data_IF_828143521640
#
_entry.id   IF_828143521640
#
_cell.length_a   1.000
_cell.length_b   1.000
_cell.length_c   1.000
_cell.angle_alpha   90.00
_cell.angle_beta   90.00
_cell.angle_gamma   90.00
#
_symmetry.space_group_name_H-M   'P 1'
#
loop_
_entity.id
_entity.type
_entity.pdbx_description
1 polymer ?
#
# COMPACT_ATOMS: atom_id res chain seq x y z
N UNK A 1 -7.53 -4.03 -13.29
CA UNK A 1 -6.59 -4.27 -12.87
C UNK A 1 -5.04 -4.98 -11.88
N UNK A 2 -5.33 -5.30 -10.77
CA UNK A 2 -4.99 -6.41 -10.11
C UNK A 2 -4.80 -7.70 -10.87
N UNK A 3 -5.87 -8.16 -11.42
CA UNK A 3 -6.27 -9.61 -11.87
C UNK A 3 -5.29 -9.27 -13.02
N UNK A 4 -5.00 -8.82 -14.12
CA UNK A 4 -3.98 -8.12 -14.95
C UNK A 4 -2.68 -8.63 -14.21
N UNK A 5 -2.27 -7.95 -13.26
CA UNK A 5 -1.09 -7.83 -12.78
C UNK A 5 -0.81 -10.04 -12.19
N UNK A 6 -1.93 -10.61 -11.51
CA UNK A 6 -1.46 -12.02 -11.44
C UNK A 6 -1.73 -12.63 -12.96
N UNK A 7 -2.59 -12.25 -13.55
CA UNK A 7 -2.51 -12.83 -15.06
C UNK A 7 -1.26 -12.74 -16.21
N UNK A 8 -0.60 -11.83 -15.39
CA UNK A 8 1.01 -11.83 -16.35
C UNK A 8 1.58 -12.67 -15.08
N UNK A 9 1.92 -13.08 -13.93
CA UNK A 9 2.75 -13.88 -13.23
C UNK A 9 2.10 -15.17 -13.59
N UNK A 10 0.93 -15.48 -13.99
CA UNK A 10 0.63 -16.67 -14.18
C UNK A 10 1.68 -16.85 -15.45
N UNK A 11 1.49 -16.08 -16.38
CA UNK A 11 2.28 -16.36 -18.24
C UNK A 11 3.69 -17.20 -17.59
N UNK A 12 4.18 -15.96 -17.14
CA UNK A 12 5.50 -16.09 -15.74
C UNK A 12 5.81 -17.60 -15.45
N UNK A 13 5.00 -18.22 -15.09
CA UNK A 13 4.98 -19.66 -14.02
C UNK A 13 5.13 -20.17 -15.22
N UNK A 14 4.57 -20.16 -16.16
CA UNK A 14 4.06 -21.36 -17.53
C UNK A 14 5.50 -20.79 -18.33
N UNK A 15 6.35 -19.65 -18.86
CA UNK A 15 6.90 -19.75 -19.52
C UNK A 15 8.47 -19.78 -18.90
N UNK A 16 8.58 -19.25 -17.69
CA UNK A 16 9.86 -19.23 -17.55
C UNK A 16 10.12 -19.66 -15.82
N UNK A 17 9.59 -20.81 -15.53
CA UNK A 17 9.19 -21.47 -14.74
C UNK A 17 9.93 -20.90 -13.54
N UNK A 18 9.21 -19.84 -13.15
CA UNK A 18 9.29 -18.92 -12.12
C UNK A 18 8.02 -19.16 -11.22
N UNK A 19 8.27 -18.40 -10.05
CA UNK A 19 6.84 -19.04 -8.88
C UNK A 19 6.48 -17.84 -8.99
N UNK A 20 5.36 -17.50 -8.21
CA UNK A 20 4.57 -16.30 -7.41
C UNK A 20 4.19 -17.01 -6.29
N UNK A 21 3.74 -15.86 -5.05
CA UNK A 21 3.18 -15.41 -3.53
C UNK A 21 2.37 -14.32 -3.78
N UNK A 22 0.78 -14.51 -3.98
CA UNK A 22 0.23 -13.19 -3.86
C UNK A 22 -0.87 -12.91 -2.93
N UNK A 23 -1.13 -12.34 -2.30
CA UNK A 23 -2.14 -11.83 -0.86
C UNK A 23 -3.02 -10.39 -1.45
N UNK A 24 -4.31 -10.56 -1.25
CA UNK A 24 -4.91 -9.12 -1.54
C UNK A 24 -5.46 -8.97 -0.21
N UNK A 25 -5.35 -7.88 0.51
CA UNK A 25 -5.90 -7.39 1.41
C UNK A 25 -7.11 -5.60 1.14
N UNK A 26 -8.12 -5.85 2.08
CA UNK A 26 -8.80 -4.67 1.67
C UNK A 26 -9.34 -3.91 2.88
N UNK A 27 -9.10 -2.66 3.10
CA UNK A 27 -9.38 -1.81 4.06
C UNK A 27 -10.19 -0.32 3.65
N UNK A 28 -11.34 -0.23 4.86
CA UNK A 28 -12.34 1.21 4.88
C UNK A 28 -11.79 2.00 5.51
N UNK A 29 -11.60 3.69 5.13
CA UNK A 29 -11.13 4.18 6.13
C UNK A 29 -12.79 5.02 6.47
N UNK A 30 -13.39 5.48 7.73
CA UNK A 30 -14.83 5.99 7.64
C UNK A 30 -14.62 7.12 7.79
N UNK A 31 -15.82 7.87 7.84
CA UNK A 31 -16.18 9.19 7.46
C UNK A 31 -15.28 10.08 8.98
N UNK A 32 -15.63 8.47 10.06
CA UNK A 32 -15.87 9.52 11.74
C UNK A 32 -14.09 9.87 11.46
N UNK A 33 -13.33 9.52 11.22
CA UNK A 33 -11.87 10.02 10.80
C UNK A 33 -11.46 11.31 10.24
N UNK A 34 -12.85 12.01 10.03
CA UNK A 34 -12.65 13.50 9.57
C UNK A 34 -12.22 14.45 10.43
N UNK A 35 -13.46 14.05 11.47
CA UNK A 35 -13.40 14.81 12.99
C UNK A 35 -12.45 14.17 13.68
N UNK A 36 -12.45 12.91 14.16
CA UNK A 36 -11.08 12.54 15.19
C UNK A 36 -9.67 12.94 15.01
N UNK A 37 -9.21 12.53 16.13
CA UNK A 37 -7.81 12.36 16.27
C UNK A 37 -7.35 11.35 15.66
N UNK A 38 -7.98 9.60 16.36
CA UNK A 38 -7.30 8.88 15.75
C UNK A 38 -7.89 8.22 14.50
N UNK A 39 -7.46 7.26 13.87
CA UNK A 39 -7.36 7.07 12.58
C UNK A 39 -8.60 5.83 12.52
N UNK A 40 -9.59 5.47 12.20
CA UNK A 40 -10.02 4.15 12.35
C UNK A 40 -9.97 3.52 11.14
N UNK A 41 -10.11 2.08 11.17
CA UNK A 41 -10.38 1.30 9.83
C UNK A 41 -10.92 0.27 9.84
N UNK A 42 -11.33 -0.55 8.97
CA UNK A 42 -12.34 -1.39 8.76
C UNK A 42 -11.65 -2.28 7.96
N UNK A 43 -11.44 -3.61 8.80
CA UNK A 43 -10.70 -4.83 7.49
C UNK A 43 -12.26 -4.89 7.33
N UNK A 44 -11.93 -5.19 5.62
CA UNK A 44 -13.35 -4.88 4.80
C UNK A 44 -13.96 -6.87 3.84
N UNK A 45 -12.47 -7.53 4.75
CA UNK A 45 -12.50 -9.11 4.22
C UNK A 45 -12.64 -9.72 5.84
N UNK A 46 -12.82 -8.92 6.61
CA UNK A 46 -13.18 -9.44 8.20
C UNK A 46 -14.81 -9.23 8.43
N UNK A 47 -15.24 -9.69 9.84
CA UNK A 47 -16.70 -9.40 9.85
C UNK A 47 -16.87 -8.47 11.24
N UNK A 48 -15.14 -8.27 12.03
CA UNK A 48 -15.25 -6.62 12.79
C UNK A 48 -15.95 -5.14 11.73
N UNK A 49 -15.75 -4.88 13.26
CA UNK A 49 -16.54 -3.00 12.97
C UNK A 49 -15.03 -2.73 13.05
N UNK A 50 -14.91 -1.07 12.77
CA UNK A 50 -13.91 -0.39 12.76
C UNK A 50 -12.97 -0.42 13.94
N UNK A 51 -11.44 -0.61 14.01
CA UNK A 51 -10.22 -0.41 14.86
C UNK A 51 -9.49 0.45 14.78
N UNK A 52 -8.80 0.49 15.44
CA UNK A 52 -7.81 2.16 15.30
C UNK A 52 -6.46 1.82 14.47
N UNK A 53 -6.48 1.97 13.45
CA UNK A 53 -5.43 2.16 12.58
C UNK A 53 -3.55 1.66 13.50
N UNK A 54 -3.57 0.29 13.25
CA UNK A 54 -1.50 0.47 13.24
C UNK A 54 -1.08 0.65 12.22
N UNK A 55 -0.50 1.71 11.89
CA UNK A 55 0.29 2.49 11.07
C UNK A 55 1.64 1.70 11.12
N UNK A 56 2.17 1.10 10.08
CA UNK A 56 3.51 0.14 9.89
C UNK A 56 4.33 0.43 8.49
N UNK A 57 5.46 0.14 8.75
CA UNK A 57 6.40 0.46 7.43
C UNK A 57 6.80 -0.99 7.00
N UNK A 58 6.68 -1.40 6.03
CA UNK A 58 7.42 -2.60 5.43
C UNK A 58 9.30 -1.93 4.56
N UNK A 59 10.22 -2.49 5.04
CA UNK A 59 11.11 -2.08 4.66
C UNK A 59 11.25 -1.94 3.68
N UNK A 60 10.76 -2.88 2.17
CA UNK A 60 11.05 -2.89 0.92
C UNK A 60 9.30 -2.08 0.38
N UNK A 61 8.04 -2.58 0.58
CA UNK A 61 7.30 -1.78 -0.06
C UNK A 61 6.31 -0.81 0.62
N UNK A 62 6.85 -0.68 1.42
CA UNK A 62 6.55 0.64 1.86
C UNK A 62 5.68 1.12 3.13
N UNK A 63 4.88 2.30 3.21
CA UNK A 63 3.65 2.45 4.51
C UNK A 63 2.55 1.11 4.35
N UNK A 64 2.07 0.50 5.66
CA UNK A 64 1.02 -0.06 5.34
C UNK A 64 0.69 -0.10 6.62
N UNK A 65 -0.84 -1.14 7.02
CA UNK A 65 -1.14 -0.86 7.96
C UNK A 65 -1.21 -2.41 9.09
N UNK A 66 -1.26 -3.06 10.07
CA UNK A 66 -0.74 -4.15 10.83
C UNK A 66 -2.15 -4.24 10.88
N UNK A 67 -2.15 -6.03 11.57
CA UNK A 67 -3.40 -6.44 11.70
C UNK A 67 -4.85 -6.41 10.93
N UNK A 68 -4.53 -6.42 9.79
CA UNK A 68 -4.92 -6.46 8.30
C UNK A 68 -5.34 -8.26 8.00
N UNK A 69 -6.83 -8.61 7.36
CA UNK A 69 -6.76 -9.68 6.90
C UNK A 69 -5.89 -9.87 5.25
N UNK A 70 -5.28 -10.99 5.11
CA UNK A 70 -4.66 -10.57 3.76
C UNK A 70 -5.70 -12.17 3.18
N UNK A 71 -6.06 -12.25 1.86
CA UNK A 71 -6.50 -13.38 1.48
C UNK A 71 -5.45 -13.62 0.22
N UNK A 72 -4.93 -15.26 0.36
CA UNK A 72 -4.15 -15.88 -0.79
C UNK A 72 -4.88 -15.88 -2.09
N UNK A 73 -4.08 -15.32 -3.09
CA UNK A 73 -4.92 -15.49 -4.02
C UNK A 73 -4.15 -16.44 -5.16
N UNK A 74 -4.62 -17.18 -5.92
CA UNK A 74 -3.81 -18.29 -6.76
C UNK A 74 -3.73 -17.72 -7.86
N UNK A 75 -4.80 -16.86 -8.45
CA UNK A 75 -5.15 -16.68 -9.90
C UNK A 75 -5.65 -15.44 -10.24
N UNK A 76 -5.93 -14.95 -11.51
CA UNK A 76 -6.75 -13.79 -12.22
C UNK A 76 -8.40 -14.30 -11.52
N UNK A 77 -8.27 -15.08 -11.55
CA UNK A 77 -10.28 -15.52 -10.81
C UNK A 77 -10.20 -15.40 -9.15
N UNK A 78 -9.32 -15.52 -8.83
CA UNK A 78 -9.34 -15.68 -7.08
C UNK A 78 -8.93 -14.20 -6.50
N UNK A 79 -8.33 -13.66 -7.75
CA UNK A 79 -8.17 -12.12 -7.62
C UNK A 79 -9.89 -11.55 -7.60
N UNK A 80 -10.59 -11.39 -8.54
CA UNK A 80 -11.59 -11.25 -8.96
C UNK A 80 -12.54 -11.65 -7.66
N UNK A 81 -12.70 -12.83 -7.16
CA UNK A 81 -13.56 -12.85 -6.03
C UNK A 81 -12.79 -12.13 -4.80
N UNK A 82 -11.57 -11.67 -4.52
CA UNK A 82 -11.37 -11.37 -3.29
C UNK A 82 -11.80 -9.73 -3.39
N UNK A 83 -11.42 -8.93 -4.39
CA UNK A 83 -12.07 -7.86 -4.75
C UNK A 83 -13.27 -7.48 -5.08
N UNK A 84 -14.02 -8.40 -5.24
CA UNK A 84 -15.55 -8.45 -5.33
C UNK A 84 -15.57 -8.55 -3.88
N UNK A 85 -15.71 -9.39 -3.03
CA UNK A 85 -15.49 -8.94 -1.46
C UNK A 85 -15.48 -7.92 -0.82
N UNK A 86 -14.13 -7.30 -1.49
CA UNK A 86 -13.89 -5.76 -0.74
C UNK A 86 -15.01 -4.78 -1.31
N UNK A 87 -15.53 -4.90 -2.24
CA UNK A 87 -16.22 -4.24 -3.19
C UNK A 87 -17.70 -3.74 -2.17
N UNK A 88 -17.75 -5.51 -1.88
CA UNK A 88 -19.28 -5.37 -1.35
C UNK A 88 -19.30 -5.02 0.15
N UNK A 89 -18.35 -5.17 0.77
CA UNK A 89 -18.10 -4.55 2.13
C UNK A 89 -17.26 -2.69 2.30
N UNK A 90 -17.59 -2.48 1.23
CA UNK A 90 -17.43 -1.07 1.61
C UNK A 90 -18.90 -0.07 1.07
N UNK A 91 -18.77 0.76 1.78
CA UNK A 91 -20.17 1.77 2.28
C UNK A 91 -19.60 3.21 1.11
N UNK A 92 -20.43 3.38 -0.10
CA UNK A 92 -19.91 4.35 -0.55
C UNK A 92 -21.24 5.22 -0.65
N UNK A 93 -21.95 5.34 0.47
CA UNK A 93 -23.32 6.11 0.82
C UNK A 93 -23.00 6.75 2.06
N UNK A 94 -21.69 6.25 3.08
CA UNK A 94 -21.47 6.56 4.39
C UNK A 94 -19.59 7.43 4.50
N UNK A 95 -19.36 7.93 3.13
CA UNK A 95 -18.13 8.91 3.32
C UNK A 95 -17.13 7.45 2.98
N UNK A 96 -17.30 6.86 3.12
CA UNK A 96 -16.09 5.79 3.30
C UNK A 96 -14.75 5.90 2.22
N UNK A 97 -13.48 6.14 2.41
CA UNK A 97 -12.36 5.42 1.44
C UNK A 97 -12.42 3.89 1.27
N UNK A 98 -11.98 3.59 0.37
CA UNK A 98 -11.78 2.02 0.05
C UNK A 98 -10.28 2.03 -0.56
N UNK A 99 -9.24 1.40 0.23
CA UNK A 99 -7.72 0.91 0.19
C UNK A 99 -8.16 -0.78 -0.43
N UNK A 100 -7.26 -0.71 -1.66
CA UNK A 100 -7.28 -2.68 -1.96
C UNK A 100 -5.90 -2.73 -2.36
N UNK A 101 -4.69 -3.88 -1.38
CA UNK A 101 -3.63 -3.49 -1.71
C UNK A 101 -3.29 -5.23 -1.83
N UNK A 102 -2.78 -5.18 -3.05
CA UNK A 102 -2.25 -6.39 -3.59
C UNK A 102 -0.76 -6.12 -3.11
N UNK A 103 -0.17 -7.47 -2.31
CA UNK A 103 1.11 -7.35 -2.05
C UNK A 103 1.93 -8.69 -2.75
N UNK A 104 2.90 -8.69 -3.52
CA UNK A 104 3.05 -10.11 -4.76
C UNK A 104 4.69 -10.51 -4.32
N UNK A 105 4.73 -11.50 -4.19
CA UNK A 105 6.55 -12.12 -3.91
C UNK A 105 6.82 -13.28 -5.54
N UNK A 106 7.26 -12.27 -5.86
CA UNK A 106 7.92 -13.54 -7.35
C UNK A 106 9.43 -14.05 -7.32
N UNK A 107 9.62 -15.23 -7.72
CA UNK A 107 10.49 -15.97 -6.82
C UNK A 107 11.15 -16.46 -8.85
N UNK A 108 12.25 -15.99 -9.13
CA UNK A 108 12.62 -15.89 -10.41
C UNK A 108 13.77 -16.91 -10.33
N UNK A 109 13.95 -17.82 -11.48
CA UNK A 109 15.64 -18.65 -11.63
C UNK A 109 16.39 -17.70 -11.76
N UNK A 110 17.57 -17.81 -11.46
CA UNK A 110 17.71 -19.05 -10.66
C UNK A 110 18.02 -18.93 -9.09
N UNK A 111 17.58 -17.85 -7.97
CA UNK A 111 17.14 -17.50 -7.03
C UNK A 111 16.71 -16.30 -6.76
N UNK A 112 16.38 -15.26 -7.71
CA UNK A 112 15.83 -14.25 -7.28
C UNK A 112 14.96 -13.83 -6.99
N UNK A 113 14.42 -13.02 -5.64
CA UNK A 113 12.99 -12.96 -4.86
C UNK A 113 12.79 -11.51 -4.56
N UNK A 114 11.80 -11.34 -5.38
CA UNK A 114 11.19 -9.85 -5.59
C UNK A 114 9.73 -9.83 -4.98
N UNK A 115 9.90 -8.60 -4.04
CA UNK A 115 8.63 -8.30 -3.36
C UNK A 115 7.76 -7.06 -4.16
N UNK A 116 6.75 -7.38 -4.39
CA UNK A 116 6.22 -5.80 -4.95
C UNK A 116 5.13 -5.43 -4.13
N UNK A 117 3.98 -4.12 -3.90
CA UNK A 117 2.87 -3.81 -3.23
C UNK A 117 2.35 -3.08 -4.84
N UNK A 118 1.02 -3.15 -5.10
CA UNK A 118 0.33 -2.57 -5.89
C UNK A 118 -0.74 -2.06 -4.73
N UNK A 119 -1.37 -1.08 -4.66
CA UNK A 119 -2.38 -0.24 -4.17
C UNK A 119 -3.62 0.57 -4.88
N UNK A 120 -4.73 0.04 -4.63
CA UNK A 120 -5.83 0.77 -5.19
C UNK A 120 -6.39 1.49 -4.27
N UNK A 121 -6.50 3.11 -4.28
CA UNK A 121 -7.29 3.64 -3.61
C UNK A 121 -8.65 4.56 -4.44
N UNK A 122 -9.78 4.23 -3.48
CA UNK A 122 -11.29 4.95 -4.51
C UNK A 122 -11.12 5.93 -3.06
N UNK A 123 -12.29 6.41 -3.95
CA UNK A 123 -12.42 7.81 -3.43
C UNK A 123 -13.92 8.54 -4.25
N UNK A 124 -14.50 8.67 -3.50
CA UNK A 124 -15.45 9.58 -3.82
C UNK A 124 -15.27 10.91 -3.81
N UNK A 125 -14.95 11.64 -4.84
CA UNK A 125 -15.33 13.29 -4.55
C UNK A 125 -16.35 13.71 -4.28
N UNK A 126 -17.05 12.94 -4.63
CA UNK A 126 -18.81 14.03 -4.51
C UNK A 126 -19.62 14.38 -3.22
N UNK A 127 -18.64 13.16 -2.18
CA UNK A 127 -19.35 12.97 -0.83
C UNK A 127 -18.84 14.44 -0.42
N UNK A 128 -19.47 14.52 0.71
CA UNK A 128 -19.89 15.85 1.82
C UNK A 128 -18.97 16.08 2.43
N UNK A 129 -18.62 15.08 3.31
CA UNK A 129 -17.46 14.98 4.20
C UNK A 129 -15.89 14.37 3.72
N UNK A 130 -15.74 14.23 2.52
CA UNK A 130 -14.19 14.10 1.68
C UNK A 130 -13.94 15.58 1.40
N UNK A 131 -12.52 15.64 1.51
CA UNK A 131 -12.12 17.08 1.02
C UNK A 131 -10.66 16.76 0.30
N UNK A 132 -10.16 16.77 -1.14
CA UNK A 132 -9.06 16.50 -1.25
C UNK A 132 -7.78 16.85 -0.69
N UNK A 133 -7.93 18.25 -0.55
CA UNK A 133 -6.58 19.22 -0.34
C UNK A 133 -6.52 18.79 1.44
N UNK A 134 -7.60 18.55 2.12
CA UNK A 134 -7.29 18.00 3.63
C UNK A 134 -6.19 16.45 3.45
N UNK A 135 -6.93 15.68 2.49
CA UNK A 135 -5.99 14.33 2.36
C UNK A 135 -4.44 14.84 1.88
N UNK A 136 -4.43 15.52 1.39
CA UNK A 136 -2.82 15.79 0.61
C UNK A 136 -2.33 16.79 1.29
N UNK A 137 -2.80 17.57 2.56
CA UNK A 137 -1.87 18.17 3.30
C UNK A 137 -1.88 16.52 4.59
N UNK A 138 -2.88 15.95 4.85
CA UNK A 138 -2.65 14.75 5.99
C UNK A 138 -1.42 14.10 5.01
N UNK A 139 -1.46 13.88 3.93
CA UNK A 139 0.15 13.55 3.25
C UNK A 139 1.49 13.73 3.17
N UNK A 140 1.41 15.45 3.00
CA UNK A 140 2.64 16.00 2.93
C UNK A 140 3.13 16.26 4.44
N UNK A 141 2.03 16.18 5.58
CA UNK A 141 2.70 16.10 7.07
C UNK A 141 2.65 14.80 7.49
N UNK A 142 2.19 13.64 6.90
CA UNK A 142 2.71 12.41 7.68
C UNK A 142 1.66 12.16 8.78
N UNK A 143 0.35 12.85 8.49
CA UNK A 143 -0.60 12.40 9.95
C UNK A 143 -1.78 11.66 9.10
N UNK A 144 -2.54 11.41 10.16
CA UNK A 144 -4.07 10.66 9.92
C UNK A 144 -3.43 9.57 8.66
N UNK A 145 -4.63 9.09 8.20
CA UNK A 145 -4.46 8.65 6.57
C UNK A 145 -3.72 8.55 5.86
N UNK A 146 -3.13 9.45 5.57
CA UNK A 146 -1.64 10.65 5.34
C UNK A 146 -0.74 9.60 5.46
N UNK A 147 -0.52 8.85 6.45
CA UNK A 147 1.20 8.14 6.45
C UNK A 147 0.90 7.11 5.43
N UNK A 148 -0.48 6.51 5.40
CA UNK A 148 -0.36 5.57 3.95
C UNK A 148 0.01 5.93 2.76
N UNK A 149 0.13 6.91 2.03
CA UNK A 149 -0.19 7.27 0.91
C UNK A 149 1.62 8.41 0.92
N UNK A 150 2.27 8.40 1.96
CA UNK A 150 3.38 8.56 1.62
C UNK A 150 4.75 8.15 1.07
N UNK A 151 4.41 6.89 0.52
CA UNK A 151 4.82 6.32 -0.90
C UNK A 151 4.25 6.41 -2.00
N UNK A 152 3.08 6.79 -1.91
CA UNK A 152 2.27 6.83 -2.90
C UNK A 152 2.61 8.22 -3.86
N UNK A 153 2.73 9.70 -2.76
CA UNK A 153 2.87 10.75 -3.23
C UNK A 153 3.79 11.00 -2.70
N UNK A 154 4.89 11.77 -3.81
CA UNK A 154 6.44 12.48 -3.26
C UNK A 154 7.59 10.95 -2.89
N UNK A 155 6.45 9.84 -2.82
CA UNK A 155 7.74 8.92 -2.33
C UNK A 155 8.21 8.10 -3.65
N UNK A 156 8.49 6.42 -3.24
CA UNK A 156 9.15 5.95 -3.38
C UNK A 156 8.73 4.78 -4.73
N UNK A 157 7.31 5.28 -5.00
CA UNK A 157 5.91 4.56 -5.69
C UNK A 157 5.92 4.68 -7.15
N UNK A 158 5.37 4.04 -8.14
CA UNK A 158 4.66 4.82 -9.43
C UNK A 158 3.39 4.65 -9.29
N UNK A 159 2.87 5.81 -9.24
CA UNK A 159 1.08 5.93 -8.97
C UNK A 159 0.85 7.10 -10.51
N UNK A 160 -0.44 6.58 -10.72
CA UNK A 160 -0.99 7.57 -11.41
C UNK A 160 -2.46 7.71 -10.98
N UNK A 161 -2.89 8.80 -11.49
CA UNK A 161 -4.30 9.22 -10.80
C UNK A 161 -5.43 9.11 -12.09
N UNK A 162 -6.58 8.64 -11.94
CA UNK A 162 -7.54 8.55 -12.66
C UNK A 162 -9.07 9.16 -11.88
N UNK A 163 -9.27 10.83 -11.85
CA UNK A 163 -10.35 11.34 -12.11
C UNK A 163 -11.74 11.35 -12.98
N UNK A 164 -12.21 10.64 -13.01
CA UNK A 164 -14.06 10.03 -13.88
C UNK A 164 -14.95 10.96 -13.36
N UNK A 165 -14.63 11.93 -14.58
CA UNK A 165 -15.95 13.08 -14.59
C UNK A 165 -17.35 12.80 -15.45
N UNK A 166 -18.67 12.42 -14.60
CA UNK A 166 -19.68 11.80 -14.95
C UNK A 166 -20.79 13.23 -14.79
N UNK A 167 -21.62 12.70 -15.21
CA UNK A 167 -22.81 13.70 -16.13
C UNK A 167 -23.22 14.65 -14.54
N UNK A 168 -23.48 13.65 -13.32
CA UNK A 168 -23.57 14.26 -12.31
C UNK A 168 -23.00 15.04 -11.47
N UNK A 169 -21.83 15.13 -11.77
CA UNK A 169 -20.68 15.70 -11.20
C UNK A 169 -21.16 17.19 -11.53
N UNK A 170 -21.67 17.95 -12.56
CA UNK A 170 -22.16 19.12 -13.01
C UNK A 170 -23.38 19.64 -12.27
N UNK A 171 -23.58 19.04 -11.18
CA UNK A 171 -24.63 19.20 -9.76
C UNK A 171 -23.70 19.84 -9.09
N UNK A 172 -21.90 19.82 -8.67
CA UNK A 172 -21.56 20.63 -7.84
C UNK A 172 -20.24 20.76 -8.51
N UNK A 173 -20.22 21.92 -9.46
CA UNK A 173 -19.34 22.18 -10.15
C UNK A 173 -18.29 23.09 -9.20
N UNK A 174 -18.18 23.11 -8.14
CA UNK A 174 -17.30 23.63 -7.15
C UNK A 174 -16.50 22.38 -6.80
N UNK A 175 -17.49 21.24 -6.16
CA UNK A 175 -16.29 20.24 -5.72
C UNK A 175 -15.47 19.94 -6.75
N UNK A 176 -15.90 19.81 -7.93
CA UNK A 176 -15.33 19.16 -9.43
C UNK A 176 -14.29 19.97 -9.57
N UNK A 177 -14.59 21.49 -9.47
CA UNK A 177 -12.86 22.33 -9.55
C UNK A 177 -12.30 22.20 -8.84
N UNK A 178 -12.46 21.46 -7.57
CA UNK A 178 -11.19 21.84 -6.24
C UNK A 178 -10.51 20.27 -6.97
N UNK A 179 -11.26 19.43 -6.63
CA UNK A 179 -10.87 17.99 -7.15
C UNK A 179 -9.97 17.85 -8.50
N UNK A 180 -10.31 18.73 -9.59
CA UNK A 180 -9.48 18.55 -10.93
C UNK A 180 -8.28 19.78 -10.58
N UNK A 181 -8.44 20.40 -9.60
CA UNK A 181 -7.28 21.79 -9.29
C UNK A 181 -6.30 20.77 -8.37
N UNK A 182 -6.34 20.32 -7.33
CA UNK A 182 -5.77 19.47 -6.95
C UNK A 182 -5.10 18.15 -7.59
N UNK A 183 -6.07 17.23 -8.28
CA UNK A 183 -5.59 16.23 -9.32
C UNK A 183 -4.76 17.03 -10.39
N UNK A 184 -4.32 18.29 -11.18
CA UNK A 184 -3.69 18.55 -11.77
C UNK A 184 -2.25 18.98 -10.73
N UNK A 185 -2.49 19.15 -9.90
CA UNK A 185 -1.27 19.76 -8.95
C UNK A 185 -0.18 18.14 -8.51
N UNK A 186 -1.09 17.19 -8.57
CA UNK A 186 -1.04 16.05 -8.35
C UNK A 186 0.18 15.81 -9.34
N UNK A 187 -0.76 15.81 -10.69
CA UNK A 187 0.17 15.56 -11.92
C UNK A 187 1.93 16.25 -11.88
N UNK A 188 1.68 17.16 -11.33
CA UNK A 188 3.38 17.72 -11.31
C UNK A 188 4.14 17.59 -10.00
N UNK A 189 3.74 16.53 -9.20
CA UNK A 189 4.41 16.30 -8.14
C UNK A 189 5.56 15.15 -8.77
N UNK A 190 6.22 14.94 -8.64
CA UNK A 190 7.70 14.13 -8.91
C UNK A 190 8.16 12.92 -7.57
N UNK A 191 7.52 11.99 -7.65
CA UNK A 191 7.70 10.98 -7.04
C UNK A 191 9.29 10.52 -7.23
N UNK A 192 10.12 9.78 -5.86
CA UNK A 192 11.84 9.65 -6.34
C UNK A 192 11.58 8.52 -7.02
N UNK A 193 12.43 7.94 -7.65
CA UNK A 193 12.92 6.57 -8.17
C UNK A 193 11.89 5.37 -7.48
N UNK A 194 11.61 4.95 -8.00
CA UNK A 194 11.26 3.35 -7.47
C UNK A 194 12.56 2.48 -6.26
N UNK A 195 12.03 2.14 -5.42
CA UNK A 195 13.06 1.28 -4.98
C UNK A 195 13.15 -0.04 -5.53
N UNK A 196 13.99 -0.99 -5.44
CA UNK A 196 14.30 -2.50 -6.02
C UNK A 196 13.40 -3.29 -4.94
N UNK A 197 12.77 -3.94 -5.55
CA UNK A 197 11.69 -4.92 -4.83
C UNK A 197 12.76 -6.29 -4.61
N UNK A 198 14.18 -6.48 -4.92
CA UNK A 198 14.71 -7.20 -4.85
C UNK A 198 15.54 -7.36 -3.67
N UNK A 199 14.94 -8.48 -2.75
CA UNK A 199 15.28 -9.06 -1.14
C UNK A 199 17.23 -9.05 -1.34
N UNK A 200 17.97 -9.57 -2.22
CA UNK A 200 19.16 -9.62 -2.73
C UNK A 200 19.74 -8.23 -2.57
N UNK A 201 19.25 -7.30 -3.35
CA UNK A 201 19.55 -5.96 -3.53
C UNK A 201 19.49 -4.96 -2.41
N UNK A 202 18.27 -4.99 -1.33
CA UNK A 202 17.85 -4.80 -0.50
C UNK A 202 18.74 -5.20 0.91
N UNK A 203 19.25 -6.45 1.15
CA UNK A 203 20.19 -6.98 1.85
C UNK A 203 21.93 -6.35 1.36
N UNK A 204 22.10 -6.42 0.43
CA UNK A 204 23.30 -5.55 0.20
C UNK A 204 23.64 -4.57 0.82
N UNK A 205 22.38 -3.05 0.19
CA UNK A 205 22.29 -1.99 0.42
C UNK A 205 22.46 -1.28 2.04
N UNK A 206 21.59 -2.35 2.96
CA UNK A 206 21.17 -2.59 3.91
C UNK A 206 22.33 -2.97 5.00
N UNK A 207 22.69 -3.56 4.65
CA UNK A 207 24.53 -4.08 5.06
C UNK A 207 25.71 -3.53 4.94
N UNK A 208 25.90 -3.12 3.68
CA UNK A 208 27.06 -2.29 3.47
C UNK A 208 27.63 -1.08 4.66
N UNK A 209 26.04 -0.81 4.64
CA UNK A 209 26.21 0.94 5.93
C UNK A 209 26.64 0.15 7.50
N UNK A 210 26.09 -0.84 7.29
CA UNK A 210 26.94 -1.85 8.77
C UNK A 210 28.18 -2.19 8.82
N UNK A 211 28.10 -2.15 7.95
CA UNK A 211 30.05 -3.48 7.69
C UNK A 211 30.60 -2.15 7.70
N UNK A 212 30.20 -1.11 7.15
CA UNK A 212 31.53 0.24 7.10
C UNK A 212 31.55 1.23 8.43
N UNK A 213 30.93 0.54 9.40
CA UNK A 213 30.72 1.58 10.70
C UNK A 213 30.14 2.61 10.64
N UNK A 214 29.24 2.95 9.26
CA UNK A 214 28.53 4.16 9.04
C UNK A 214 27.06 4.66 9.99
N UNK A 215 26.75 3.34 10.39
CA UNK A 215 25.54 3.72 11.19
C UNK A 215 25.90 3.82 12.92
N UNK A 216 25.79 5.03 13.13
CA UNK A 216 26.47 5.10 14.70
C UNK A 216 25.27 5.05 15.94
N UNK A 217 23.52 5.40 15.51
CA UNK A 217 22.70 4.97 16.31
C UNK A 217 22.69 3.60 16.77
N UNK A 218 22.55 3.04 18.02
CA UNK A 218 22.80 1.68 18.29
C UNK A 218 21.29 0.89 17.66
N UNK A 219 20.23 1.83 18.16
CA UNK A 219 18.38 1.33 17.77
C UNK A 219 18.41 1.23 16.23
N UNK A 220 19.05 2.41 15.26
CA UNK A 220 18.76 1.99 14.13
C UNK A 220 19.87 0.86 13.89
N UNK A 221 20.89 0.51 14.44
CA UNK A 221 21.45 -0.54 13.61
C UNK A 221 20.61 -1.69 13.97
N UNK A 222 20.39 -1.79 15.83
CA UNK A 222 19.82 -2.74 15.81
C UNK A 222 18.30 -3.21 15.07
N UNK A 223 17.76 -2.20 14.93
CA UNK A 223 16.32 -2.07 13.97
C UNK A 223 17.02 -2.88 12.38
N UNK A 224 18.13 -2.19 11.61
CA UNK A 224 18.19 -2.68 10.71
C UNK A 224 18.87 -4.03 10.39
N UNK A 225 19.82 -4.65 11.77
CA UNK A 225 20.06 -6.14 11.87
C UNK A 225 18.68 -7.43 11.52
N UNK A 226 17.62 -6.47 12.17
CA UNK A 226 16.53 -7.08 12.38
C UNK A 226 15.63 -7.67 10.82
N UNK A 227 15.57 -5.85 10.09
CA UNK A 227 15.19 -6.30 8.79
C UNK A 227 16.39 -7.11 8.24
N UNK A 228 17.55 -7.00 8.38
CA UNK A 228 18.07 -8.42 7.37
C UNK A 228 18.20 -9.43 7.46
N UNK A 229 17.67 -10.14 8.79
CA UNK A 229 17.40 -11.42 9.20
C UNK A 229 16.20 -12.23 9.06
N UNK A 230 14.96 -10.76 8.81
CA UNK A 230 14.12 -11.49 8.36
C UNK A 230 14.03 -10.99 6.47
N UNK A 231 14.68 -10.95 6.04
CA UNK A 231 15.37 -10.46 4.63
C UNK A 231 15.75 -11.97 4.26
N UNK A 232 16.78 -12.10 4.78
CA UNK A 232 17.75 -13.69 4.98
C UNK A 232 16.42 -15.11 4.67
N UNK A 233 15.76 -14.68 6.02
CA UNK A 233 14.65 -15.78 6.06
C UNK A 233 13.62 -15.89 4.88
N UNK A 234 13.61 -14.74 4.20
CA UNK A 234 12.59 -14.43 2.82
C UNK A 234 13.41 -14.96 1.87
N UNK A 235 14.39 -14.70 1.79
CA UNK A 235 15.42 -15.77 0.61
C UNK A 235 15.73 -17.49 0.74
N UNK A 236 15.53 -17.77 1.89
CA UNK A 236 15.61 -18.88 2.25
C UNK A 236 14.19 -19.72 1.92
N UNK A 237 13.33 -18.79 2.33
CA UNK A 237 11.74 -19.50 2.44
C UNK A 237 11.10 -18.46 1.54
N UNK A 238 11.02 -18.32 0.24
CA UNK A 238 10.69 -17.39 -0.50
C UNK A 238 8.59 -17.71 -0.30
N UNK A 239 8.51 -18.75 -0.01
CA UNK A 239 6.75 -19.17 -0.11
C UNK A 239 6.15 -18.67 1.44
N UNK A 240 6.65 -18.81 2.09
CA UNK A 240 5.79 -18.70 3.26
C UNK A 240 6.70 -17.91 4.26
N UNK A 241 7.86 -17.30 4.35
CA UNK A 241 8.70 -16.10 5.68
C UNK A 241 7.74 -15.06 4.89
N UNK A 242 7.28 -14.42 5.71
CA UNK A 242 6.83 -13.29 5.48
C UNK A 242 8.00 -11.92 5.81
N UNK A 243 7.95 -10.70 4.92
CA UNK A 243 8.92 -9.53 5.39
C UNK A 243 7.73 -8.74 6.08
N UNK A 244 8.33 -8.78 7.74
CA UNK A 244 7.48 -7.85 8.84
C UNK A 244 7.58 -6.78 8.15
N UNK A 245 6.06 -5.71 8.69
CA UNK A 245 6.27 -4.71 8.92
C UNK A 245 6.57 -4.10 10.25
N UNK A 246 7.59 -3.21 10.25
CA UNK A 246 7.81 -2.46 11.54
C UNK A 246 6.96 -0.94 12.06
N UNK A 247 6.38 -0.84 13.22
CA UNK A 247 5.50 0.31 13.70
C UNK A 247 6.43 1.86 12.87
N UNK A 248 5.35 1.97 12.40
CA UNK A 248 5.73 3.53 12.02
C UNK A 248 5.95 4.48 13.68
N UNK A 249 7.29 4.60 14.56
CA UNK A 249 6.92 5.60 15.73
C UNK A 249 5.90 6.50 15.33
N UNK A 250 5.10 6.22 16.06
CA UNK A 250 4.10 7.15 16.65
C UNK A 250 4.44 8.67 16.57
N UNK A 251 4.23 9.38 15.68
CA UNK A 251 3.90 11.06 15.85
C UNK A 251 3.00 11.40 17.20
N UNK A 252 3.65 11.36 17.33
CA UNK A 252 2.75 12.35 19.06
C UNK A 252 2.90 13.54 18.52
#
# INVERSE_FOLDING_TARGET
>A
MIGNIIKRAECAVKESKEKFVATVSGVTFPSSNRSGEDVMVKDVLSSGGPAQAKFATNPITGPNLQDIKEEKVADEKAVAAVVSKCVKNFDIKNDEMLVVTLNLTQIRAPKNVYVTSFMCLFVNHAQKTFNMKVLMENIKNRKKEGLLFTAAIGGATRTALVIPVMPEDVKNMEILKVTMNEGAAMNTMKNKPSRSGGIVTFIQMTKGPIDKGAVKDEKMKERMLKMLAAAKAKMEDPENAKMPSFPLSSSK
#
